data_IF_328035614975
#
_entry.id   IF_328035614975
#
_cell.length_a   1.000
_cell.length_b   1.000
_cell.length_c   1.000
_cell.angle_alpha   90.00
_cell.angle_beta   90.00
_cell.angle_gamma   90.00
#
_symmetry.space_group_name_H-M   'P 1'
#
loop_
_entity.id
_entity.type
_entity.pdbx_description
1 polymer ?
#
# COMPACT_ATOMS: atom_id res chain seq x y z
N UNK A 1 -24.19 21.72 -23.82
CA UNK A 1 -23.84 20.90 -22.79
C UNK A 1 -24.85 20.64 -21.83
N UNK A 2 -24.74 19.46 -21.18
CA UNK A 2 -26.06 18.89 -20.01
C UNK A 2 -26.02 19.91 -18.72
N UNK A 3 -26.77 20.05 -18.16
CA UNK A 3 -26.77 20.62 -16.63
C UNK A 3 -26.33 19.68 -15.73
N UNK A 4 -26.32 18.27 -15.97
CA UNK A 4 -25.33 17.27 -15.01
C UNK A 4 -23.79 17.90 -15.29
N UNK A 5 -23.31 18.03 -16.14
CA UNK A 5 -22.27 18.60 -16.91
C UNK A 5 -21.68 19.82 -16.64
N UNK A 6 -22.45 20.92 -16.59
CA UNK A 6 -22.15 22.61 -16.30
C UNK A 6 -21.80 22.40 -14.56
N UNK A 7 -23.19 21.54 -14.11
CA UNK A 7 -22.76 21.22 -12.22
C UNK A 7 -21.71 21.40 -11.90
N UNK A 8 -21.11 19.98 -12.55
CA UNK A 8 -19.82 19.01 -12.51
C UNK A 8 -18.42 20.19 -12.63
N UNK A 9 -18.56 20.77 -13.71
CA UNK A 9 -17.61 21.97 -14.16
C UNK A 9 -17.44 22.73 -13.11
N UNK A 10 -18.53 23.35 -12.95
CA UNK A 10 -18.78 24.25 -12.07
C UNK A 10 -18.33 24.01 -10.32
N UNK A 11 -18.54 23.26 -9.62
CA UNK A 11 -18.38 22.22 -8.77
C UNK A 11 -16.83 21.62 -8.70
N UNK A 12 -16.66 21.48 -9.50
CA UNK A 12 -14.64 20.65 -9.51
C UNK A 12 -13.86 21.77 -9.90
N UNK A 13 -14.33 22.84 -10.62
CA UNK A 13 -13.43 24.47 -10.20
C UNK A 13 -13.49 24.85 -8.70
N UNK A 14 -14.90 25.14 -8.41
CA UNK A 14 -14.68 25.76 -6.98
C UNK A 14 -14.54 24.93 -6.05
N UNK A 15 -14.54 23.79 -5.84
CA UNK A 15 -13.67 22.78 -5.34
C UNK A 15 -12.27 22.92 -5.02
N UNK A 16 -11.39 22.84 -6.20
CA UNK A 16 -10.38 23.41 -6.90
C UNK A 16 -9.68 24.53 -6.05
N UNK A 17 -10.69 25.58 -6.28
CA UNK A 17 -9.60 27.16 -5.78
C UNK A 17 -10.40 27.40 -4.23
N UNK A 18 -11.50 26.33 -3.21
CA UNK A 18 -11.84 27.12 -2.15
C UNK A 18 -11.70 25.91 -1.35
N UNK A 19 -11.67 24.52 -1.75
CA UNK A 19 -12.03 23.70 -1.13
C UNK A 19 -13.57 23.19 -0.56
N UNK A 20 -13.85 22.43 -0.11
CA UNK A 20 -15.30 21.97 -0.16
C UNK A 20 -15.61 22.73 0.83
N UNK A 21 -15.59 22.80 2.20
CA UNK A 21 -15.87 23.99 3.01
C UNK A 21 -16.28 25.79 2.85
N UNK A 22 -15.26 26.01 1.81
CA UNK A 22 -16.23 27.55 1.41
C UNK A 22 -16.98 27.11 0.20
N UNK A 23 -16.70 26.45 -0.30
CA UNK A 23 -17.98 26.08 -1.49
C UNK A 23 -19.45 25.94 -1.17
N UNK A 24 -20.20 26.95 -1.54
CA UNK A 24 -21.89 26.70 -1.28
C UNK A 24 -22.54 26.43 -2.41
N UNK A 25 -23.32 25.40 -2.77
CA UNK A 25 -24.39 24.84 -4.07
C UNK A 25 -24.97 25.55 -4.60
N UNK A 26 -25.19 26.68 -3.62
CA UNK A 26 -25.85 28.42 -4.42
C UNK A 26 -24.84 28.80 -5.28
N UNK A 27 -23.60 28.97 -4.99
CA UNK A 27 -22.25 29.32 -5.89
C UNK A 27 -22.06 28.53 -7.03
N UNK A 28 -21.87 27.23 -7.03
CA UNK A 28 -21.88 26.35 -7.66
C UNK A 28 -23.26 26.81 -8.94
N UNK A 29 -24.45 26.57 -8.21
CA UNK A 29 -25.57 26.79 -9.49
C UNK A 29 -25.48 28.18 -9.94
N UNK A 30 -24.79 29.43 -9.42
CA UNK A 30 -24.44 30.41 -9.89
C UNK A 30 -23.90 30.63 -11.24
N UNK A 31 -22.11 29.94 -11.15
CA UNK A 31 -21.66 29.74 -12.02
C UNK A 31 -21.77 28.35 -13.15
N UNK A 32 -22.78 27.54 -13.12
CA UNK A 32 -23.38 26.43 -13.90
C UNK A 32 -24.60 27.44 -14.90
N UNK A 33 -25.29 28.53 -14.06
CA UNK A 33 -26.10 28.80 -14.78
C UNK A 33 -27.46 27.72 -14.70
N UNK A 34 -27.94 27.14 -13.36
CA UNK A 34 -28.65 26.17 -12.80
C UNK A 34 -29.39 27.01 -11.61
N UNK A 35 -30.79 26.14 -11.27
CA UNK A 35 -31.45 26.20 -10.44
C UNK A 35 -30.97 25.16 -9.07
N UNK A 36 -31.01 25.61 -7.67
CA UNK A 36 -30.71 24.52 -6.79
C UNK A 36 -31.77 23.46 -6.79
N UNK A 37 -32.86 23.48 -7.22
CA UNK A 37 -33.97 22.12 -7.67
C UNK A 37 -33.23 21.07 -8.99
N UNK A 38 -32.60 22.23 -9.25
CA UNK A 38 -31.93 21.09 -11.00
C UNK A 38 -30.42 20.08 -10.20
N UNK A 39 -30.05 21.12 -9.14
CA UNK A 39 -28.65 20.68 -8.58
C UNK A 39 -28.82 19.11 -7.49
N UNK A 40 -29.84 19.26 -7.08
CA UNK A 40 -30.66 18.34 -6.27
C UNK A 40 -30.93 17.25 -6.65
N UNK A 41 -31.78 17.47 -7.93
CA UNK A 41 -32.34 16.37 -8.79
C UNK A 41 -31.08 15.49 -9.52
N UNK A 42 -30.08 16.16 -9.61
CA UNK A 42 -29.11 14.92 -10.61
C UNK A 42 -28.19 14.32 -9.25
N UNK A 43 -28.06 15.43 -8.27
CA UNK A 43 -26.71 14.70 -7.28
C UNK A 43 -27.37 14.69 -5.70
N UNK A 44 -28.89 14.53 -5.56
CA UNK A 44 -29.16 14.27 -3.72
C UNK A 44 -29.21 15.63 -3.11
N UNK A 45 -27.84 15.79 -2.88
CA UNK A 45 -27.09 16.67 -2.06
C UNK A 45 -26.09 17.22 -2.30
N UNK A 46 -25.44 18.23 -1.75
CA UNK A 46 -23.78 18.64 -1.38
C UNK A 46 -22.83 17.81 -1.49
N UNK A 47 -23.27 16.44 -0.32
CA UNK A 47 -21.97 15.37 0.09
C UNK A 47 -22.20 14.73 -1.38
N UNK A 48 -23.42 14.15 -1.94
CA UNK A 48 -23.47 13.13 -3.14
C UNK A 48 -22.71 14.40 -4.46
N UNK A 49 -22.57 15.72 -4.87
CA UNK A 49 -22.46 16.53 -5.66
C UNK A 49 -20.90 16.40 -5.15
N UNK A 50 -19.92 16.40 -4.05
CA UNK A 50 -18.48 16.33 -3.92
C UNK A 50 -17.67 14.72 -4.37
N UNK A 51 -18.90 14.21 -3.96
CA UNK A 51 -18.48 12.39 -4.16
C UNK A 51 -18.90 12.78 -5.50
N UNK A 52 -19.41 12.73 -6.24
CA UNK A 52 -19.28 12.70 -7.91
C UNK A 52 -17.99 13.10 -8.43
N UNK A 53 -17.69 14.47 -7.81
CA UNK A 53 -16.66 15.43 -8.61
C UNK A 53 -15.06 14.27 -7.95
N UNK A 54 -15.17 13.86 -7.21
CA UNK A 54 -14.14 13.16 -5.98
C UNK A 54 -13.58 11.90 -6.93
N UNK A 55 -14.38 11.31 -7.37
CA UNK A 55 -14.67 10.18 -8.51
C UNK A 55 -14.26 10.22 -9.47
N UNK A 56 -14.64 11.29 -9.75
CA UNK A 56 -14.35 11.64 -11.53
C UNK A 56 -13.17 12.11 -11.87
N UNK A 57 -12.30 13.14 -10.92
CA UNK A 57 -11.13 13.67 -11.13
C UNK A 57 -10.36 12.25 -10.65
N UNK A 58 -10.75 11.15 -9.82
CA UNK A 58 -9.89 10.17 -9.15
C UNK A 58 -9.95 8.84 -10.63
N UNK A 59 -11.13 9.11 -11.41
CA UNK A 59 -11.31 8.13 -12.58
C UNK A 59 -10.63 8.87 -13.83
N UNK A 60 -10.43 10.05 -13.79
CA UNK A 60 -9.69 10.61 -14.69
C UNK A 60 -7.80 10.52 -14.75
N UNK A 61 -7.37 10.45 -13.29
CA UNK A 61 -6.46 10.39 -12.70
C UNK A 61 -5.72 8.68 -13.35
N UNK A 62 -6.87 7.72 -12.71
CA UNK A 62 -6.39 6.73 -13.26
C UNK A 62 -6.53 6.52 -14.87
N UNK A 63 -7.37 7.11 -15.71
CA UNK A 63 -6.96 6.83 -16.91
C UNK A 63 -6.06 7.45 -17.36
N UNK A 64 -5.47 8.37 -17.58
CA UNK A 64 -4.02 8.72 -17.72
C UNK A 64 -3.12 8.17 -17.09
N UNK A 65 -3.34 7.19 -16.31
CA UNK A 65 -1.96 5.95 -15.59
C UNK A 65 -2.39 4.82 -16.87
N UNK A 66 -3.79 4.81 -17.20
CA UNK A 66 -3.90 3.64 -17.90
C UNK A 66 -3.39 3.41 -19.70
N UNK A 67 -3.18 4.90 -20.11
CA UNK A 67 -2.66 4.85 -21.00
C UNK A 67 -1.61 4.70 -21.60
N UNK A 68 -0.31 4.75 -20.39
CA UNK A 68 1.18 5.27 -20.37
C UNK A 68 1.63 3.57 -20.03
N UNK A 69 1.71 2.98 -19.10
CA UNK A 69 1.80 1.59 -18.58
C UNK A 69 1.15 0.47 -18.04
N UNK A 70 1.67 -0.67 -18.46
CA UNK A 70 1.29 -1.82 -17.73
C UNK A 70 1.95 -2.03 -16.73
N UNK A 71 1.26 -3.12 -16.21
CA UNK A 71 1.57 -3.63 -14.78
C UNK A 71 3.06 -4.14 -15.00
N UNK A 72 4.11 -4.12 -14.49
CA UNK A 72 5.62 -4.48 -14.61
C UNK A 72 5.66 -6.27 -14.20
N UNK A 73 6.33 -6.88 -14.67
CA UNK A 73 6.84 -8.21 -14.20
C UNK A 73 7.64 -8.08 -12.56
N UNK A 74 8.06 -6.95 -12.04
CA UNK A 74 8.11 -6.38 -10.80
C UNK A 74 7.15 -5.91 -10.09
N UNK A 75 6.51 -5.97 -9.13
CA UNK A 75 5.17 -5.61 -8.37
C UNK A 75 5.79 -4.32 -7.27
N UNK A 76 7.41 -4.41 -7.03
CA UNK A 76 7.84 -3.80 -6.21
C UNK A 76 7.85 -2.73 -7.02
N UNK A 77 8.37 -2.76 -8.20
CA UNK A 77 8.79 -1.78 -9.08
C UNK A 77 7.01 -0.69 -9.31
N UNK A 78 5.99 -1.46 -9.66
CA UNK A 78 4.21 -0.98 -9.43
C UNK A 78 3.96 -0.54 -8.13
N UNK A 79 5.03 -0.41 -7.17
CA UNK A 79 4.34 0.36 -5.84
C UNK A 79 4.94 1.04 -5.57
N UNK A 80 6.48 1.54 -6.14
CA UNK A 80 7.28 2.68 -6.24
C UNK A 80 6.62 3.73 -7.29
N UNK A 81 5.89 3.52 -7.90
CA UNK A 81 5.57 4.05 -9.20
C UNK A 81 4.16 4.73 -8.66
N UNK A 82 3.28 3.55 -7.98
CA UNK A 82 1.92 3.68 -7.28
C UNK A 82 1.91 5.03 -6.69
N UNK A 83 3.36 4.87 -5.68
CA UNK A 83 3.60 5.87 -4.26
C UNK A 83 3.54 7.38 -5.10
N UNK A 84 4.54 7.38 -6.29
CA UNK A 84 4.78 8.62 -6.80
C UNK A 84 3.34 9.42 -7.77
N UNK A 85 2.65 8.30 -8.01
CA UNK A 85 1.37 8.58 -8.90
C UNK A 85 0.73 9.33 -7.43
N UNK A 86 0.70 8.45 -6.60
CA UNK A 86 -0.23 9.08 -5.73
C UNK A 86 0.31 10.54 -4.93
N UNK A 87 1.33 10.89 -4.54
CA UNK A 87 2.19 11.58 -4.13
C UNK A 87 1.46 12.94 -5.29
N UNK A 88 1.97 12.88 -6.72
CA UNK A 88 1.74 13.57 -7.42
C UNK A 88 0.37 14.31 -7.82
N UNK A 89 -0.83 13.37 -7.73
CA UNK A 89 -2.22 13.97 -7.53
C UNK A 89 -2.37 14.34 -6.31
N UNK A 90 -2.02 14.56 -5.42
CA UNK A 90 -2.29 15.25 -4.50
C UNK A 90 -1.80 16.62 -3.95
N UNK A 91 -0.15 16.39 -4.77
CA UNK A 91 0.50 17.86 -4.98
C UNK A 91 -0.41 18.50 -6.14
N UNK A 92 -0.60 18.33 -7.07
CA UNK A 92 -1.60 18.99 -8.10
C UNK A 92 -3.01 19.27 -7.77
N UNK A 93 -3.93 18.09 -6.76
CA UNK A 93 -4.89 18.52 -6.62
C UNK A 93 -5.36 18.74 -5.05
N UNK A 94 -4.56 19.55 -4.31
CA UNK A 94 -4.43 19.78 -2.55
C UNK A 94 -5.71 19.47 -2.24
N UNK A 95 -6.99 20.11 -2.47
CA UNK A 95 -7.83 20.62 -2.07
C UNK A 95 -9.21 19.01 -2.59
N UNK A 96 -8.95 18.38 -3.66
CA UNK A 96 -9.57 17.22 -3.81
C UNK A 96 -9.30 16.61 -2.83
N UNK A 97 -7.77 16.39 -2.95
CA UNK A 97 -7.01 14.96 -1.77
C UNK A 97 -7.67 15.17 -0.40
N UNK A 98 -7.65 16.23 0.04
CA UNK A 98 -8.46 16.97 1.22
C UNK A 98 -9.62 15.98 1.46
N UNK A 99 -10.61 16.09 0.13
CA UNK A 99 -11.49 16.01 0.29
C UNK A 99 -11.95 14.62 0.20
N UNK A 100 -11.18 13.55 -0.93
CA UNK A 100 -10.83 11.90 -1.16
C UNK A 100 -10.67 11.27 0.21
N UNK A 101 -9.96 11.98 1.18
CA UNK A 101 -9.34 11.56 2.46
C UNK A 101 -9.95 11.84 3.54
N UNK A 102 -10.84 13.07 3.38
CA UNK A 102 -11.48 13.39 4.44
C UNK A 102 -12.92 12.71 4.60
N UNK A 103 -14.07 13.06 6.15
CA UNK A 103 -14.81 12.08 5.87
C UNK A 103 -16.02 13.09 5.49
N UNK A 104 -16.93 12.55 4.68
CA UNK A 104 -17.86 12.82 3.88
C UNK A 104 -19.13 12.92 5.77
N UNK A 105 -19.90 13.94 5.63
CA UNK A 105 -20.36 14.08 6.73
C UNK A 105 -21.14 13.25 7.25
N UNK A 106 -21.54 11.96 6.43
CA UNK A 106 -22.24 10.44 6.74
C UNK A 106 -21.23 9.86 7.65
N UNK A 107 -19.57 10.26 7.48
CA UNK A 107 -18.63 9.43 8.29
C UNK A 107 -18.77 8.44 7.37
N UNK A 108 -18.41 8.25 6.38
CA UNK A 108 -18.21 7.16 5.08
C UNK A 108 -17.10 7.77 4.41
N UNK A 109 -15.95 6.84 3.60
CA UNK A 109 -14.79 7.47 2.69
C UNK A 109 -15.16 7.52 2.06
N UNK A 110 -14.70 8.68 0.51
CA UNK A 110 -15.44 8.35 -0.53
C UNK A 110 -15.13 7.38 -1.54
N UNK A 111 -16.03 7.16 -2.82
CA UNK A 111 -15.75 5.81 -2.88
C UNK A 111 -14.54 5.76 -3.81
N UNK A 112 -14.01 6.72 -4.41
CA UNK A 112 -12.34 7.29 -4.73
C UNK A 112 -11.44 6.53 -3.94
N UNK A 113 -11.37 6.79 -2.55
CA UNK A 113 -10.60 6.52 -1.64
C UNK A 113 -10.63 4.67 -0.95
N UNK A 114 -12.12 3.83 -1.64
CA UNK A 114 -11.88 2.58 -1.46
C UNK A 114 -11.45 1.74 -2.50
N UNK A 115 -11.71 2.15 -3.45
CA UNK A 115 -11.01 1.73 -4.92
C UNK A 115 -9.84 1.82 -4.55
N UNK A 116 -9.19 2.79 -4.17
CA UNK A 116 -7.26 2.99 -4.01
C UNK A 116 -7.27 2.32 -3.58
N UNK A 117 -7.83 1.72 -2.25
CA UNK A 117 -7.57 0.91 -0.93
C UNK A 117 -7.47 -0.64 -1.70
N UNK A 118 -8.69 -0.72 -2.48
CA UNK A 118 -8.48 -2.06 -3.13
C UNK A 118 -7.03 -2.55 -4.14
N UNK A 119 -7.31 -1.59 -4.97
CA UNK A 119 -5.33 -1.39 -5.59
C UNK A 119 -4.33 -1.64 -4.97
N UNK A 120 -4.36 -0.75 -3.76
CA UNK A 120 -3.05 -1.22 -2.72
C UNK A 120 -3.17 -3.10 -2.64
N UNK A 121 -4.18 -3.05 -1.88
CA UNK A 121 -4.88 -4.72 -1.33
C UNK A 121 -3.72 -5.47 -2.42
N UNK A 122 -4.33 -5.19 -3.64
CA UNK A 122 -4.55 -6.33 -4.90
C UNK A 122 -3.01 -6.26 -5.22
N UNK A 123 -2.24 -5.18 -5.26
CA UNK A 123 -0.79 -4.97 -4.95
C UNK A 123 0.30 -5.75 -4.06
N UNK A 124 -0.59 -5.73 -2.82
CA UNK A 124 0.34 -6.17 -2.06
C UNK A 124 0.38 -7.30 -1.82
N UNK A 125 -1.00 -8.14 -2.75
CA UNK A 125 -0.76 -9.89 -2.81
C UNK A 125 0.09 -9.89 -3.94
N UNK A 126 -0.30 -9.16 -4.45
CA UNK A 126 0.94 -9.58 -6.06
C UNK A 126 2.08 -9.84 -5.61
N UNK A 127 3.08 -8.65 -4.46
CA UNK A 127 4.02 -8.74 -4.25
C UNK A 127 4.27 -10.00 -2.87
N UNK A 128 3.15 -10.17 -1.89
CA UNK A 128 3.11 -11.38 -1.22
C UNK A 128 3.27 -13.13 -2.55
N UNK A 129 2.51 -13.34 -3.26
CA UNK A 129 2.30 -14.41 -4.51
C UNK A 129 3.98 -14.19 -5.24
N UNK A 130 4.83 -13.15 -5.37
CA UNK A 130 5.63 -13.29 -6.01
C UNK A 130 6.89 -13.98 -4.71
N UNK A 131 6.86 -14.17 -3.42
CA UNK A 131 7.56 -14.34 -2.30
C UNK A 131 8.55 -13.05 -1.75
N UNK A 132 8.04 -11.54 -2.20
CA UNK A 132 8.96 -10.89 -2.07
C UNK A 132 8.38 -10.14 -0.42
N UNK A 133 7.15 -10.49 0.29
CA UNK A 133 6.71 -10.03 1.12
C UNK A 133 6.93 -10.95 2.61
N UNK A 134 7.39 -9.92 3.41
CA UNK A 134 8.11 -11.14 4.78
C UNK A 134 6.52 -10.36 5.99
N UNK A 135 5.69 -9.36 5.58
CA UNK A 135 4.62 -9.00 6.61
C UNK A 135 3.18 -9.92 6.09
N UNK A 136 2.27 -9.37 7.03
CA UNK A 136 1.20 -9.87 6.22
C UNK A 136 0.14 -9.13 4.85
N UNK A 137 -0.12 -9.06 4.02
CA UNK A 137 -0.48 -8.87 2.75
C UNK A 137 -1.18 -7.28 3.39
N UNK A 138 -2.37 -7.55 4.53
CA UNK A 138 -3.18 -6.23 4.59
C UNK A 138 -2.74 -5.36 5.36
N UNK A 139 -1.24 -5.73 6.72
CA UNK A 139 -0.63 -4.98 7.24
C UNK A 139 0.34 -3.93 6.31
N UNK A 140 0.90 -4.87 5.23
CA UNK A 140 1.74 -3.89 3.95
C UNK A 140 0.80 -2.83 3.58
N UNK A 141 -0.38 -3.23 3.51
CA UNK A 141 -1.13 -2.50 2.42
C UNK A 141 -1.54 -1.13 3.44
N UNK A 142 -1.69 -1.44 4.91
CA UNK A 142 -1.64 -0.17 5.86
C UNK A 142 -1.02 0.53 6.33
N UNK A 143 0.36 -0.09 6.49
CA UNK A 143 1.54 0.75 6.93
C UNK A 143 1.72 1.90 5.68
N UNK A 144 1.54 1.12 3.92
CA UNK A 144 1.64 1.95 3.08
C UNK A 144 1.20 3.17 2.62
N UNK A 145 -0.26 2.67 3.32
CA UNK A 145 -1.32 3.76 2.86
C UNK A 145 -1.24 4.67 4.29
N UNK A 146 -1.19 4.48 5.79
CA UNK A 146 -1.08 5.75 6.37
C UNK A 146 0.38 6.40 5.87
N UNK A 147 1.32 5.70 5.37
CA UNK A 147 2.60 6.33 5.60
C UNK A 147 2.55 7.63 4.08
N UNK A 148 2.15 7.13 2.72
CA UNK A 148 1.69 7.97 1.72
C UNK A 148 0.70 8.96 1.86
N UNK A 149 -0.41 9.04 2.85
CA UNK A 149 -1.02 9.65 3.20
C UNK A 149 -0.66 10.97 3.84
N UNK A 150 0.03 10.42 4.83
CA UNK A 150 1.17 11.38 5.31
C UNK A 150 1.81 12.40 4.81
N UNK A 151 2.46 11.84 3.86
CA UNK A 151 3.98 12.59 3.18
C UNK A 151 2.76 13.62 2.41
N UNK A 152 2.00 12.94 1.39
CA UNK A 152 1.05 13.63 0.52
C UNK A 152 0.33 14.88 1.11
N UNK A 153 -0.30 14.44 2.39
CA UNK A 153 -1.30 15.78 3.29
C UNK A 153 -0.51 16.92 3.73
N UNK A 154 0.67 16.23 4.31
CA UNK A 154 1.79 17.02 4.42
C UNK A 154 2.20 18.09 3.46
N UNK A 155 2.62 17.47 2.14
CA UNK A 155 3.55 18.43 1.23
C UNK A 155 2.31 18.79 0.39
N UNK A 156 1.11 18.60 0.36
CA UNK A 156 -0.07 19.61 -0.05
C UNK A 156 -0.60 20.44 0.68
N UNK A 157 -0.52 19.87 1.82
CA UNK A 157 -1.18 21.15 3.05
C UNK A 157 -0.17 22.79 3.22
N UNK A 158 1.08 22.44 3.59
CA UNK A 158 2.15 22.76 3.30
C UNK A 158 3.02 23.21 2.51
N UNK A 159 2.97 23.76 1.18
CA UNK A 159 3.78 24.05 0.27
C UNK A 159 5.02 24.88 0.39
N UNK A 160 4.74 25.98 1.31
CA UNK A 160 5.81 26.80 1.91
C UNK A 160 6.89 26.80 2.72
N UNK A 161 6.65 25.35 3.64
CA UNK A 161 7.08 24.95 4.40
C UNK A 161 8.81 24.35 4.18
N UNK A 162 9.45 24.57 3.15
CA UNK A 162 10.75 24.25 2.93
C UNK A 162 10.78 22.62 3.19
N UNK A 163 9.96 21.74 3.10
CA UNK A 163 9.76 20.22 2.55
C UNK A 163 11.35 19.80 1.83
N UNK A 164 12.01 19.04 2.12
CA UNK A 164 13.35 18.52 2.13
C UNK A 164 13.31 17.80 0.81
N UNK A 165 12.99 17.76 -0.63
CA UNK A 165 12.99 17.20 -1.97
C UNK A 165 12.85 16.06 -2.29
N UNK A 166 13.95 15.32 -1.03
CA UNK A 166 13.63 13.64 -0.98
C UNK A 166 12.89 13.28 -0.12
N UNK A 167 11.91 13.71 0.30
CA UNK A 167 11.42 13.38 1.51
C UNK A 167 10.07 12.04 1.26
N UNK A 168 9.67 12.08 -0.03
CA UNK A 168 8.75 11.30 -0.30
C UNK A 168 9.70 9.86 -0.77
N UNK A 169 10.23 10.41 -1.48
CA UNK A 169 11.22 9.10 -1.94
C UNK A 169 11.99 7.99 -0.63
N UNK A 170 12.15 9.33 0.30
CA UNK A 170 12.86 8.48 1.33
C UNK A 170 11.99 7.59 2.24
N UNK A 171 11.35 7.66 2.39
CA UNK A 171 9.81 7.25 3.01
C UNK A 171 9.40 6.35 2.70
N UNK A 172 8.95 6.40 0.94
CA UNK A 172 8.81 5.35 0.57
C UNK A 172 9.99 4.00 0.57
N UNK A 173 11.29 4.36 0.08
CA UNK A 173 12.23 3.07 0.21
C UNK A 173 12.41 2.58 2.17
N UNK A 174 11.92 3.71 3.09
CA UNK A 174 11.85 3.21 4.12
C UNK A 174 10.98 2.09 4.42
N UNK A 175 9.94 2.34 4.05
CA UNK A 175 8.77 1.96 4.10
C UNK A 175 8.43 0.25 3.26
N UNK A 176 8.93 0.42 2.09
CA UNK A 176 9.53 -0.64 1.47
C UNK A 176 10.72 -1.62 2.43
N UNK A 177 11.59 -1.09 2.49
CA UNK A 177 12.80 -1.49 3.00
C UNK A 177 11.94 -2.54 4.56
N UNK A 178 11.27 -1.83 5.26
CA UNK A 178 10.51 -2.60 6.35
C UNK A 178 9.10 -3.94 5.64
N UNK A 179 8.71 -4.01 4.72
CA UNK A 179 7.81 -4.79 4.29
C UNK A 179 8.00 -6.07 3.03
N UNK A 180 9.27 -5.96 2.51
CA UNK A 180 9.63 -6.04 1.07
C UNK A 180 11.10 -7.01 1.32
N UNK A 181 10.74 -8.27 1.16
CA UNK A 181 12.30 -8.93 0.93
C UNK A 181 13.35 -8.68 -0.16
N UNK A 182 14.45 -8.38 0.47
CA UNK A 182 15.57 -7.53 -1.15
C UNK A 182 15.12 -8.95 -2.07
N UNK A 183 15.68 -8.61 -3.62
CA UNK A 183 15.37 -9.48 -4.55
C UNK A 183 16.72 -10.34 -4.07
N UNK A 184 15.83 -11.81 -4.63
CA UNK A 184 17.20 -12.78 -4.49
C UNK A 184 17.51 -12.93 -6.11
N UNK A 185 19.14 -12.60 -5.94
CA UNK A 185 19.85 -12.64 -7.39
C UNK A 185 19.49 -14.21 -7.86
N UNK A 186 18.76 -14.19 -9.21
CA UNK A 186 18.84 -15.82 -9.51
C UNK A 186 20.08 -16.58 -9.42
N UNK A 187 20.06 -17.04 -8.67
CA UNK A 187 20.75 -18.32 -9.36
C UNK A 187 22.40 -18.76 -9.96
N UNK A 188 22.96 -18.58 -9.08
CA UNK A 188 24.42 -18.98 -9.02
C UNK A 188 24.09 -19.38 -7.77
N UNK A 189 24.08 -20.88 -7.49
CA UNK A 189 24.01 -22.08 -6.73
C UNK A 189 25.07 -21.89 -5.75
N UNK A 190 25.56 -20.32 -5.57
CA UNK A 190 26.51 -20.47 -4.32
C UNK A 190 25.98 -20.69 -2.73
N UNK A 191 26.64 -20.90 -1.53
CA UNK A 191 25.91 -21.03 -0.25
C UNK A 191 25.17 -20.18 0.09
N UNK A 192 23.91 -19.53 0.07
CA UNK A 192 23.02 -18.83 0.16
C UNK A 192 23.70 -17.97 1.73
N UNK A 193 24.40 -16.67 1.49
CA UNK A 193 24.60 -16.26 2.51
C UNK A 193 23.66 -15.54 3.80
N UNK A 194 23.60 -16.13 4.36
CA UNK A 194 22.51 -15.56 5.62
C UNK A 194 22.71 -14.20 5.97
N UNK A 195 21.96 -13.10 5.97
CA UNK A 195 21.85 -11.60 6.32
C UNK A 195 22.35 -11.79 7.37
N UNK A 196 23.28 -10.67 8.11
CA UNK A 196 24.03 -10.61 9.31
C UNK A 196 22.30 -10.09 10.17
N UNK A 197 21.57 -9.57 9.65
CA UNK A 197 20.19 -9.11 10.41
C UNK A 197 19.68 -10.77 11.06
N UNK A 198 19.92 -11.68 9.93
CA UNK A 198 19.09 -12.80 10.70
C UNK A 198 19.74 -13.73 11.40
N UNK A 199 21.24 -13.49 11.14
CA UNK A 199 21.81 -14.86 12.17
C UNK A 199 22.23 -13.46 13.73
N UNK A 200 22.06 -11.93 13.67
CA UNK A 200 21.88 -11.59 14.85
C UNK A 200 19.88 -11.97 15.66
N UNK A 201 19.50 -12.14 14.98
CA UNK A 201 18.04 -12.43 15.51
C UNK A 201 17.79 -13.70 16.12
N UNK A 202 18.39 -15.01 14.67
CA UNK A 202 18.88 -16.37 15.41
C UNK A 202 19.22 -16.22 16.63
N UNK A 203 20.53 -15.71 16.81
CA UNK A 203 21.45 -15.62 17.99
C UNK A 203 20.26 -14.81 19.05
N UNK A 204 19.89 -14.42 18.85
CA UNK A 204 18.71 -13.93 20.26
C UNK A 204 17.80 -14.71 20.41
N UNK A 205 16.58 -15.41 19.62
CA UNK A 205 15.71 -16.27 19.91
C UNK A 205 16.61 -17.61 20.23
N UNK A 206 17.54 -18.03 19.98
CA UNK A 206 18.65 -19.24 20.54
C UNK A 206 19.30 -19.01 22.19
N UNK A 207 19.51 -17.60 22.17
CA UNK A 207 19.69 -17.13 23.45
C UNK A 207 18.62 -17.53 24.48
N UNK A 208 17.51 -16.80 24.09
CA UNK A 208 16.43 -16.54 24.92
C UNK A 208 15.75 -18.31 25.21
N UNK A 209 15.81 -19.19 24.17
CA UNK A 209 15.45 -20.88 24.30
C UNK A 209 16.63 -21.78 25.14
N UNK A 210 17.70 -20.88 25.51
CA UNK A 210 18.72 -21.26 26.15
C UNK A 210 18.53 -21.01 27.82
N UNK A 211 18.28 -19.78 28.00
CA UNK A 211 18.24 -18.91 29.03
C UNK A 211 17.71 -19.78 30.65
N UNK A 212 17.15 -21.15 30.18
CA UNK A 212 16.37 -21.94 31.12
C UNK A 212 15.43 -21.12 32.21
N UNK A 213 14.73 -19.67 31.63
CA UNK A 213 13.85 -18.97 32.97
C UNK A 213 12.22 -19.29 32.58
N UNK A 214 11.88 -19.00 33.09
CA UNK A 214 10.51 -19.27 32.82
C UNK A 214 9.69 -18.67 31.54
N UNK A 215 10.29 -17.94 30.39
CA UNK A 215 9.97 -17.49 29.48
C UNK A 215 10.07 -18.44 28.28
N UNK A 216 11.51 -18.70 28.44
CA UNK A 216 12.09 -20.13 27.39
C UNK A 216 10.43 -21.28 27.35
N UNK A 217 10.16 -21.52 28.64
CA UNK A 217 9.39 -22.26 28.69
C UNK A 217 8.25 -21.82 27.91
N UNK A 218 8.03 -20.68 28.29
CA UNK A 218 6.87 -20.52 27.60
C UNK A 218 6.69 -19.95 26.00
N UNK A 219 7.94 -19.52 25.40
CA UNK A 219 8.32 -19.75 24.50
C UNK A 219 7.95 -21.29 23.34
N UNK A 220 8.33 -22.32 24.65
CA UNK A 220 8.59 -23.79 23.67
C UNK A 220 7.00 -24.38 23.96
N UNK A 221 5.97 -23.75 24.81
CA UNK A 221 4.42 -23.99 25.29
C UNK A 221 4.39 -24.84 23.86
N UNK A 222 4.12 -26.25 23.79
CA UNK A 222 3.25 -26.90 22.43
C UNK A 222 4.24 -27.18 21.77
N UNK A 223 5.47 -27.39 21.63
CA UNK A 223 6.56 -27.88 21.13
C UNK A 223 6.81 -29.08 21.83
N UNK A 224 6.76 -30.28 21.04
CA UNK A 224 7.51 -31.71 21.84
C UNK A 224 8.73 -31.41 22.10
N UNK A 225 9.44 -32.19 22.32
CA UNK A 225 10.86 -32.00 23.03
C UNK A 225 11.90 -32.34 21.59
N UNK A 226 11.38 -33.35 20.68
CA UNK A 226 11.88 -33.39 19.23
C UNK A 226 12.24 -32.18 18.55
N UNK A 227 10.62 -31.38 18.43
CA UNK A 227 10.88 -29.97 17.63
C UNK A 227 11.48 -29.25 18.29
N UNK A 228 11.44 -28.65 19.33
CA UNK A 228 12.17 -28.09 20.20
C UNK A 228 13.63 -27.74 20.25
N UNK A 229 14.31 -29.34 20.08
CA UNK A 229 15.48 -29.36 20.05
C UNK A 229 15.81 -29.03 18.32
N UNK A 230 15.12 -29.40 17.54
CA UNK A 230 14.93 -29.27 15.70
C UNK A 230 15.04 -28.04 15.27
N UNK A 231 14.34 -26.96 16.56
CA UNK A 231 14.09 -25.46 16.51
C UNK A 231 15.57 -24.59 16.74
N UNK A 232 16.46 -25.23 17.92
CA UNK A 232 17.52 -24.77 18.52
C UNK A 232 18.84 -25.04 17.74
N UNK A 233 18.68 -26.33 16.89
CA UNK A 233 19.43 -26.75 15.84
C UNK A 233 19.46 -25.79 14.69
N UNK A 234 18.30 -25.56 13.95
CA UNK A 234 18.07 -24.29 12.91
C UNK A 234 18.61 -23.26 13.58
N UNK A 235 18.08 -23.14 14.46
CA UNK A 235 18.53 -21.36 14.94
C UNK A 235 19.82 -21.31 14.50
N UNK A 236 20.55 -22.52 15.50
CA UNK A 236 22.01 -22.18 15.67
C UNK A 236 22.97 -22.11 14.36
N UNK A 237 22.74 -23.27 13.63
CA UNK A 237 22.97 -23.44 11.86
C UNK A 237 22.60 -21.54 11.50
N UNK A 238 21.18 -21.23 11.41
CA UNK A 238 21.20 -19.94 10.76
C UNK A 238 21.86 -18.46 11.51
N UNK A 239 22.64 -18.43 12.65
CA UNK A 239 23.04 -18.00 13.69
C UNK A 239 25.08 -18.34 12.86
N UNK A 240 25.47 -19.25 12.45
CA UNK A 240 26.36 -19.73 11.86
C UNK A 240 26.82 -19.08 10.25
N UNK A 241 25.39 -19.17 10.14
CA UNK A 241 25.40 -18.83 8.25
C UNK A 241 25.42 -20.14 7.54
N UNK A 242 25.00 -21.25 8.16
CA UNK A 242 25.53 -22.65 7.54
C UNK A 242 24.26 -23.08 7.01
N UNK A 243 22.94 -22.36 6.77
CA UNK A 243 21.97 -22.95 6.23
C UNK A 243 22.29 -23.54 4.39
N UNK A 244 22.17 -24.85 4.87
CA UNK A 244 22.17 -25.68 3.59
C UNK A 244 20.70 -25.68 3.38
N UNK A 245 20.27 -25.61 2.12
CA UNK A 245 18.99 -25.69 1.53
C UNK A 245 18.52 -27.95 1.34
N UNK A 246 17.88 -27.93 1.78
CA UNK A 246 17.85 -29.48 1.34
C UNK A 246 17.42 -29.73 0.27
N UNK A 247 18.58 -30.38 -0.62
CA UNK A 247 18.56 -30.54 -2.22
C UNK A 247 17.28 -31.88 -2.16
N UNK A 248 15.92 -31.13 -2.58
CA UNK A 248 14.55 -32.21 -2.71
C UNK A 248 14.91 -32.84 -4.12
N UNK A 249 15.47 -34.03 -3.93
CA UNK A 249 15.55 -34.71 -5.21
C UNK A 249 13.99 -34.57 -5.69
N UNK A 250 13.17 -34.77 -6.87
CA UNK A 250 12.31 -35.31 -7.16
C UNK A 250 12.35 -36.97 -7.25
N UNK A 251 11.94 -37.47 -6.30
CA UNK A 251 11.75 -38.69 -6.52
C UNK A 251 10.97 -39.16 -8.18
N UNK A 252 11.55 -39.67 -9.01
CA UNK A 252 11.18 -40.27 -10.20
C UNK A 252 9.85 -41.24 -9.50
N UNK A 253 8.72 -40.92 -10.05
CA UNK A 253 7.51 -41.67 -10.16
C UNK A 253 7.94 -42.58 -11.20
N UNK A 254 8.15 -44.08 -10.99
CA UNK A 254 8.27 -44.97 -11.71
C UNK A 254 7.04 -45.17 -12.02
N UNK A 255 6.24 -44.60 -13.37
CA UNK A 255 4.71 -45.54 -13.67
C UNK A 255 5.22 -46.48 -14.09
N UNK A 256 5.36 -47.70 -13.67
CA UNK A 256 5.34 -49.20 -14.23
C UNK A 256 3.87 -49.26 -15.33
N UNK A 257 3.89 -49.17 -16.11
CA UNK A 257 2.72 -49.72 -17.29
C UNK A 257 2.59 -51.39 -16.47
N UNK A 258 1.28 -51.54 -16.13
CA UNK A 258 0.71 -52.99 -16.56
C UNK A 258 -0.47 -52.81 -17.07
N UNK A 259 -0.33 -53.86 -18.14
CA UNK A 259 -1.84 -53.83 -18.94
C UNK A 259 -3.53 -53.78 -18.75
#
# INVERSE_FOLDING_TARGET
MDARARIMEAATRLLAERGAQETSTRAICEVAGVTQPTLYHHFGDKEGLIEAVVTEGFERALARKKTGERETDDPVEDLRRGWDDHVAFGMENPHLYAVMHGKLGSGRLPRAAEEAGSMLRSLTRRIARAGRLHVEPELAAQMIWVAVYGVTSMLSSRPDFGWHGALSATVREAIISAIVLPEQEDGSGGPVEVPELAKVEALRLLGLLEAGDGGSEELLRGFSEAEAALLKEWLGRLAQGTARTPSVRPEEYDMDEEE
#
